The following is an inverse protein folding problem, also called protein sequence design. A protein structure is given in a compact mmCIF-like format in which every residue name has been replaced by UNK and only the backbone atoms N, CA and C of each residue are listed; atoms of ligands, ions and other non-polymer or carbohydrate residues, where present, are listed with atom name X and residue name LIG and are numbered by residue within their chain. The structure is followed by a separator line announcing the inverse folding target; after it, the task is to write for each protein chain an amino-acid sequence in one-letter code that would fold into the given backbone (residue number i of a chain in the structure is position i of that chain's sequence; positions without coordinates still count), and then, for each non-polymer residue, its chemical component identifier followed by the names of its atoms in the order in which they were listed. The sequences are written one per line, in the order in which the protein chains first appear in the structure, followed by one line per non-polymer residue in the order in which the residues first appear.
data_IF_338691912157
#
_entry.id   IF_338691912157
#
_cell.length_a   1.000
_cell.length_b   1.000
_cell.length_c   1.000
_cell.angle_alpha   90.00
_cell.angle_beta   90.00
_cell.angle_gamma   90.00
#
_symmetry.space_group_name_H-M   'P 1'
#
loop_
_entity.id
_entity.type
_entity.pdbx_description
1 polymer ?
#
# COMPACT_ATOMS: atom_id res chain seq x y z
N UNK A 1 4.77 14.95 -7.69
CA UNK A 1 4.20 13.71 -7.73
C UNK A 1 3.20 13.96 -7.14
N UNK A 2 1.97 13.59 -8.10
CA UNK A 2 0.19 14.10 -7.73
C UNK A 2 -0.47 12.76 -6.92
N UNK A 3 -0.61 13.78 -5.40
CA UNK A 3 -0.95 13.02 -4.05
C UNK A 3 -1.67 11.78 -4.35
N UNK A 4 -2.90 11.82 -5.84
CA UNK A 4 -4.13 10.95 -5.92
C UNK A 4 -4.42 9.96 -6.18
N UNK A 5 -2.96 9.66 -7.26
CA UNK A 5 -3.00 8.68 -8.18
C UNK A 5 -2.57 7.32 -8.24
N UNK A 6 -2.51 7.14 -6.31
CA UNK A 6 -2.38 5.94 -5.70
C UNK A 6 -1.54 4.85 -6.49
N UNK A 7 -2.12 3.16 -7.18
CA UNK A 7 -2.12 2.29 -7.15
C UNK A 7 -2.14 2.71 -9.00
N UNK A 8 -2.88 3.78 -9.80
CA UNK A 8 -2.64 4.27 -11.26
C UNK A 8 -1.76 5.71 -11.79
N UNK A 9 -0.63 5.68 -10.52
CA UNK A 9 0.21 6.26 -10.93
C UNK A 9 1.35 5.41 -11.91
N UNK A 10 2.09 5.73 -13.30
CA UNK A 10 2.61 5.00 -13.96
C UNK A 10 3.71 4.59 -13.60
N UNK A 11 4.26 4.73 -12.65
CA UNK A 11 5.33 4.67 -11.96
C UNK A 11 5.02 3.17 -11.11
N UNK A 12 4.14 2.63 -10.72
CA UNK A 12 3.56 1.45 -10.35
C UNK A 12 2.87 0.67 -11.23
N UNK A 13 2.74 0.65 -12.36
CA UNK A 13 2.29 0.15 -13.20
C UNK A 13 3.39 -1.38 -14.00
N UNK A 14 2.92 -2.55 -14.44
CA UNK A 14 3.70 -3.14 -14.96
C UNK A 14 4.21 -2.56 -15.88
N UNK A 15 5.80 -2.70 -16.23
CA UNK A 15 6.75 -2.17 -17.64
C UNK A 15 7.07 -3.48 -18.24
N UNK A 16 6.07 -3.11 -19.52
CA UNK A 16 6.15 -4.62 -20.67
C UNK A 16 7.60 -4.06 -21.36
N UNK A 17 8.42 -4.94 -21.79
CA UNK A 17 9.47 -4.96 -22.84
C UNK A 17 8.81 -3.99 -24.00
N UNK A 18 9.04 -3.07 -24.40
CA UNK A 18 9.04 -2.08 -25.70
C UNK A 18 9.93 -2.89 -27.03
N UNK A 19 9.64 -2.96 -27.76
CA UNK A 19 10.32 -3.31 -29.17
C UNK A 19 10.05 -2.16 -29.92
N UNK A 20 11.09 -1.79 -30.61
CA UNK A 20 11.20 -0.90 -32.40
C UNK A 20 11.69 -1.95 -32.96
N UNK A 21 10.42 -1.73 -34.78
CA UNK A 21 10.65 -2.61 -35.39
C UNK A 21 11.50 -1.60 -36.74
N UNK A 22 12.64 -1.91 -36.85
CA UNK A 22 13.72 -1.66 -37.42
C UNK A 22 13.16 -2.64 -39.04
N UNK A 23 13.34 -1.41 -40.48
CA UNK A 23 13.11 -1.89 -41.27
C UNK A 23 14.72 -2.27 -41.88
N UNK A 24 15.35 -3.23 -42.08
CA UNK A 24 16.56 -3.81 -42.23
C UNK A 24 16.32 -4.71 -43.73
N UNK A 25 16.55 -3.90 -44.85
CA UNK A 25 17.05 -4.03 -46.10
C UNK A 25 16.09 -4.93 -47.26
N UNK A 26 15.94 -5.01 -48.69
CA UNK A 26 14.94 -5.68 -49.43
C UNK A 26 16.33 -7.15 -49.80
N UNK A 27 15.82 -7.93 -49.17
CA UNK A 27 16.62 -9.41 -50.05
C UNK A 27 16.76 -8.93 -51.35
N UNK A 28 18.19 -8.94 -52.24
CA UNK A 28 17.68 -8.67 -53.29
C UNK A 28 17.71 -9.91 -54.36
N UNK A 29 17.54 -10.87 -53.85
CA UNK A 29 17.08 -12.26 -54.09
C UNK A 29 15.72 -12.79 -54.44
N UNK A 30 15.22 -12.26 -53.51
CA UNK A 30 13.77 -13.01 -52.97
C UNK A 30 12.88 -11.62 -52.75
N UNK A 31 13.26 -10.49 -53.35
CA UNK A 31 12.43 -8.92 -52.93
C UNK A 31 11.30 -8.89 -51.51
N UNK A 32 12.15 -9.25 -50.71
CA UNK A 32 11.16 -9.98 -49.36
C UNK A 32 11.54 -8.53 -48.24
N UNK A 33 10.80 -7.90 -47.65
CA UNK A 33 11.31 -6.94 -46.66
C UNK A 33 11.31 -7.41 -45.27
N UNK A 34 12.97 -7.85 -44.53
CA UNK A 34 12.56 -7.88 -43.67
C UNK A 34 13.10 -7.15 -42.56
N UNK A 35 12.42 -7.96 -41.30
CA UNK A 35 12.32 -6.89 -40.58
C UNK A 35 13.00 -7.30 -39.10
N UNK A 36 13.68 -6.71 -38.60
CA UNK A 36 14.17 -6.63 -37.24
C UNK A 36 13.54 -6.41 -35.98
N UNK A 37 13.34 -6.81 -35.24
CA UNK A 37 12.43 -6.32 -33.57
C UNK A 37 14.12 -5.72 -33.04
N UNK A 38 14.28 -4.85 -32.49
CA UNK A 38 15.23 -4.58 -31.16
C UNK A 38 14.70 -4.38 -30.14
N UNK A 39 14.74 -5.25 -29.01
CA UNK A 39 13.93 -4.80 -27.51
C UNK A 39 14.69 -4.22 -26.92
N UNK A 40 13.81 -3.41 -26.27
CA UNK A 40 14.56 -2.04 -25.29
C UNK A 40 14.47 -3.27 -23.80
N UNK A 41 15.75 -3.32 -23.40
CA UNK A 41 15.53 -3.41 -21.67
C UNK A 41 14.36 -2.97 -20.83
N UNK A 42 13.57 -3.77 -20.28
CA UNK A 42 12.41 -3.63 -19.37
C UNK A 42 13.22 -2.36 -18.53
N UNK A 43 12.48 -1.46 -18.11
CA UNK A 43 13.00 -0.42 -16.84
C UNK A 43 12.25 -0.97 -15.67
N UNK A 44 13.07 -2.19 -14.95
CA UNK A 44 12.62 -2.14 -13.70
C UNK A 44 12.80 -1.50 -12.51
N UNK A 45 12.12 -1.44 -11.72
CA UNK A 45 11.86 -0.79 -10.58
C UNK A 45 13.38 -1.74 -9.39
N UNK A 46 14.21 -0.76 -9.66
CA UNK A 46 15.05 -1.02 -8.21
C UNK A 46 15.03 -0.62 -6.94
N UNK A 47 13.75 0.06 -6.62
CA UNK A 47 13.48 0.57 -5.34
C UNK A 47 12.21 0.36 -5.29
N UNK A 48 11.04 -0.14 -4.00
CA UNK A 48 9.88 -0.35 -3.92
C UNK A 48 9.47 1.38 -3.54
N UNK A 49 8.79 2.27 -4.40
CA UNK A 49 8.57 3.23 -3.46
C UNK A 49 6.99 2.98 -2.49
N UNK A 50 8.05 2.74 -1.49
CA UNK A 50 6.62 3.27 -0.76
C UNK A 50 5.89 4.34 0.07
N UNK A 51 4.59 4.34 -0.51
CA UNK A 51 4.10 5.66 0.21
C UNK A 51 3.78 5.72 1.68
N UNK A 52 4.27 6.94 2.09
CA UNK A 52 4.39 7.51 3.36
C UNK A 52 3.42 7.34 4.00
N UNK A 53 3.74 6.58 5.47
CA UNK A 53 2.37 6.55 5.74
C UNK A 53 1.56 7.65 6.64
N UNK A 54 0.55 7.96 6.48
CA UNK A 54 -0.40 9.32 7.59
C UNK A 54 -0.04 8.89 8.74
N UNK A 55 0.32 10.35 9.15
CA UNK A 55 0.77 10.67 10.72
C UNK A 55 -0.17 11.27 11.66
N UNK A 56 -0.28 11.18 12.84
CA UNK A 56 -1.68 12.04 13.44
C UNK A 56 -2.84 12.78 12.91
N UNK A 57 -3.70 11.43 12.48
CA UNK A 57 -4.89 11.61 12.03
C UNK A 57 -5.80 11.11 12.48
N UNK A 58 -5.78 10.61 13.64
CA UNK A 58 -6.79 9.76 14.14
C UNK A 58 -7.42 10.62 15.07
N UNK A 59 -7.34 11.86 15.02
CA UNK A 59 -7.87 13.02 16.04
C UNK A 59 -9.60 12.80 15.74
N UNK A 60 -9.94 12.84 14.85
CA UNK A 60 -11.49 13.32 14.36
C UNK A 60 -12.11 11.56 14.09
N UNK A 61 -11.49 10.48 14.42
CA UNK A 61 -12.12 9.00 14.53
C UNK A 61 -13.41 8.86 14.85
N UNK A 62 -14.56 8.60 14.28
CA UNK A 62 -15.75 8.38 14.63
C UNK A 62 -16.39 6.74 14.73
N UNK A 63 -15.28 5.65 14.05
CA UNK A 63 -15.49 4.56 14.03
C UNK A 63 -14.43 3.64 13.74
N UNK A 64 -13.80 2.34 14.31
CA UNK A 64 -12.92 1.76 13.71
C UNK A 64 -13.53 0.18 13.82
N UNK A 65 -14.01 -0.02 12.92
CA UNK A 65 -14.30 -1.20 11.92
C UNK A 65 -13.73 -2.49 10.85
N UNK A 66 -14.21 -3.89 10.85
CA UNK A 66 -13.82 -4.30 9.51
C UNK A 66 -14.82 -4.34 8.61
N UNK A 67 -14.27 -3.77 7.34
CA UNK A 67 -15.18 -4.34 6.05
C UNK A 67 -14.90 -5.76 5.71
N UNK A 68 -16.36 -6.64 5.23
CA UNK A 68 -16.30 -7.74 5.11
C UNK A 68 -16.66 -7.60 3.63
N UNK A 69 -16.63 -6.99 2.99
CA UNK A 69 -16.85 -7.42 1.72
C UNK A 69 -15.56 -7.22 0.95
N UNK A 70 -14.33 -6.12 1.36
CA UNK A 70 -12.92 -5.95 1.21
C UNK A 70 -12.12 -6.47 1.92
N UNK A 71 -12.37 -7.01 2.87
CA UNK A 71 -11.61 -7.77 3.98
C UNK A 71 -10.76 -6.45 4.40
N UNK A 72 -10.69 -5.29 4.82
CA UNK A 72 -10.14 -4.16 5.15
C UNK A 72 -10.70 -3.56 6.74
N UNK A 73 -10.01 -3.04 7.66
CA UNK A 73 -9.72 -2.54 8.69
C UNK A 73 -9.59 -0.72 8.39
N UNK A 74 -11.18 -0.62 8.79
CA UNK A 74 -12.07 1.08 8.09
C UNK A 74 -11.75 2.21 9.32
N UNK A 75 -11.11 2.72 9.31
CA UNK A 75 -11.21 4.27 10.23
C UNK A 75 -12.23 4.91 9.29
N UNK A 76 -13.12 5.14 10.19
CA UNK A 76 -14.09 6.24 9.50
C UNK A 76 -13.84 7.94 10.39
N UNK A 77 -14.18 8.28 9.57
CA UNK A 77 -13.87 10.45 10.37
C UNK A 77 -15.19 10.82 10.61
N UNK A 78 -15.28 11.67 11.65
CA UNK A 78 -16.66 12.42 11.47
C UNK A 78 -16.32 13.57 10.82
N UNK A 79 -17.97 14.13 9.88
CA UNK A 79 -17.78 14.62 8.36
C UNK A 79 -17.44 14.07 7.19
N UNK A 80 -17.13 14.69 6.30
CA UNK A 80 -16.65 14.30 4.94
C UNK A 80 -15.30 13.99 4.62
N UNK A 81 -14.69 13.55 5.26
CA UNK A 81 -13.20 12.84 5.78
C UNK A 81 -13.72 11.57 4.50
N UNK A 82 -12.55 11.19 3.59
CA UNK A 82 -12.25 9.86 2.99
C UNK A 82 -12.19 8.68 4.01
N UNK A 83 -12.41 7.70 4.04
CA UNK A 83 -11.99 6.97 4.99
C UNK A 83 -11.00 6.21 4.93
N UNK A 84 -9.97 6.00 5.44
CA UNK A 84 -8.64 5.57 5.73
C UNK A 84 -9.22 3.75 5.73
N UNK A 85 -8.50 2.88 4.66
CA UNK A 85 -8.38 1.66 4.92
C UNK A 85 -7.07 0.88 4.78
N UNK A 86 -6.90 -0.55 5.64
CA UNK A 86 -6.08 -1.15 5.70
C UNK A 86 -6.18 -2.21 5.38
N UNK A 87 -5.42 -3.19 4.28
CA UNK A 87 -5.39 -4.09 3.82
C UNK A 87 -5.05 -5.10 5.36
N UNK A 88 -3.50 -4.92 5.78
CA UNK A 88 -3.05 -5.30 6.25
C UNK A 88 -2.60 -4.60 7.72
N UNK A 89 -2.68 -5.88 8.91
CA UNK A 89 -2.24 -5.20 10.44
C UNK A 89 -1.38 -4.77 10.51
N UNK A 90 -0.35 -5.04 9.90
CA UNK A 90 1.27 -4.78 9.68
C UNK A 90 1.39 -2.75 9.09
N UNK A 91 0.85 -2.87 8.50
CA UNK A 91 0.23 -1.16 8.84
C UNK A 91 0.15 -0.15 9.82
N UNK A 92 -0.58 -1.00 10.97
CA UNK A 92 -0.41 0.02 12.46
C UNK A 92 0.90 0.42 12.91
N UNK A 93 2.02 -0.90 12.64
CA UNK A 93 3.49 -0.83 13.21
C UNK A 93 4.03 0.87 12.65
N UNK A 94 3.79 1.08 11.19
CA UNK A 94 4.02 2.34 11.16
C UNK A 94 2.77 3.61 11.05
N UNK A 95 2.36 3.45 12.22
CA UNK A 95 1.36 4.84 12.78
C UNK A 95 2.15 5.44 13.66
N UNK A 96 1.62 6.46 14.19
CA UNK A 96 2.43 7.60 15.17
C UNK A 96 1.77 7.05 16.12
N UNK A 97 2.72 7.10 17.52
CA UNK A 97 2.60 6.46 18.54
C UNK A 97 0.84 7.08 19.37
N UNK A 98 0.46 8.41 18.91
CA UNK A 98 -1.29 9.09 18.93
C UNK A 98 -1.72 8.17 18.88
N UNK A 99 -1.76 7.86 17.05
CA UNK A 99 -2.92 6.97 16.55
C UNK A 99 -2.90 5.75 17.00
N UNK A 100 -1.77 5.11 17.35
CA UNK A 100 -1.47 3.99 17.91
C UNK A 100 -2.36 3.65 19.34
N UNK A 101 -2.11 4.90 20.02
CA UNK A 101 -2.87 4.59 21.45
C UNK A 101 -4.03 5.09 20.91
N UNK A 102 -4.72 6.20 20.18
CA UNK A 102 -5.80 5.86 19.72
C UNK A 102 -6.93 4.63 19.13
N UNK A 103 -5.82 3.54 18.13
CA UNK A 103 -6.97 2.50 17.99
C UNK A 103 -6.90 1.29 18.95
N UNK A 104 -5.66 1.64 20.19
CA UNK A 104 -6.01 1.04 21.43
C UNK A 104 -6.80 0.93 22.36
N UNK A 105 -7.70 2.36 22.36
CA UNK A 105 -8.84 2.92 22.96
C UNK A 105 -10.22 2.72 23.07
N UNK A 106 -9.91 1.87 21.10
CA UNK A 106 -10.99 1.37 20.55
C UNK A 106 -11.43 0.28 20.19
N UNK A 107 -12.20 -0.56 21.29
CA UNK A 107 -12.47 -1.86 19.59
C UNK A 107 -13.17 -1.85 18.35
N UNK A 108 -11.99 -2.25 17.86
CA UNK A 108 -13.03 -2.80 16.35
C UNK A 108 -14.42 -3.15 16.37
N UNK A 109 -15.04 -3.19 15.86
CA UNK A 109 -16.09 -3.30 15.60
C UNK A 109 -16.26 -3.81 13.83
N UNK A 110 -16.90 -5.68 14.13
CA UNK A 110 -16.40 -6.61 13.24
C UNK A 110 -18.10 -7.43 13.44
N UNK A 111 -18.47 -8.27 12.23
CA UNK A 111 -19.44 -9.34 12.34
C UNK A 111 -18.43 -10.51 12.96
N UNK A 112 -19.53 -11.13 13.90
CA UNK A 112 -19.11 -12.53 14.18
C UNK A 112 -18.10 -13.18 13.31
N UNK A 113 -18.82 -13.49 12.20
CA UNK A 113 -17.92 -14.60 11.25
C UNK A 113 -16.40 -14.01 10.67
N UNK A 114 -16.65 -12.68 10.87
CA UNK A 114 -15.45 -11.90 10.52
C UNK A 114 -14.28 -11.22 11.93
N UNK A 115 -14.36 -12.23 12.84
CA UNK A 115 -13.72 -11.90 14.35
C UNK A 115 -12.39 -12.41 14.31
N UNK A 116 -11.62 -13.35 13.87
CA UNK A 116 -10.79 -14.08 13.62
C UNK A 116 -9.89 -12.78 13.25
N UNK A 117 -10.10 -12.02 11.66
CA UNK A 117 -9.35 -11.69 11.11
C UNK A 117 -9.68 -10.12 11.63
N UNK A 118 -10.53 -9.46 11.95
CA UNK A 118 -10.69 -8.07 12.66
C UNK A 118 -9.65 -7.99 14.48
N UNK A 119 -10.03 -9.01 14.97
CA UNK A 119 -8.82 -8.97 16.36
C UNK A 119 -7.76 -9.26 15.74
N UNK A 120 -7.35 -9.70 14.58
CA UNK A 120 -5.36 -9.77 14.23
C UNK A 120 -5.39 -7.68 14.29
N UNK A 121 -6.08 -7.22 13.60
CA UNK A 121 -5.89 -5.74 13.69
C UNK A 121 -5.89 -5.22 15.29
N UNK A 122 -6.82 -5.35 16.02
CA UNK A 122 -6.92 -5.12 17.35
C UNK A 122 -5.78 -5.64 18.46
N UNK A 123 -4.89 -7.19 17.74
CA UNK A 123 -3.95 -6.90 18.24
C UNK A 123 -3.24 -6.76 18.07
N UNK A 124 -2.19 -6.28 16.89
CA UNK A 124 -1.49 -5.40 16.81
C UNK A 124 -1.25 -4.22 17.21
N UNK A 125 -2.45 -3.88 17.07
CA UNK A 125 -2.58 -1.99 17.81
C UNK A 125 -2.03 -2.36 19.21
N UNK A 126 -2.41 -3.14 20.05
CA UNK A 126 -2.06 -3.68 21.21
C UNK A 126 -0.89 -4.57 21.36
N UNK A 127 -0.34 -4.87 20.60
CA UNK A 127 0.78 -4.70 21.10
C UNK A 127 2.26 -3.63 20.58
N UNK A 128 1.51 -3.17 19.80
CA UNK A 128 2.50 -1.84 19.23
C UNK A 128 2.50 -0.63 20.75
N UNK A 129 0.63 -1.02 20.79
CA UNK A 129 0.97 0.27 21.86
C UNK A 129 1.90 -0.09 23.57
N UNK A 130 1.67 -1.58 23.94
CA UNK A 130 2.27 -2.35 25.29
C UNK A 130 3.76 -2.32 24.59
N UNK A 131 4.59 -2.26 23.40
CA UNK A 131 5.73 -2.63 23.15
C UNK A 131 6.82 -1.22 22.97
N UNK A 132 5.73 0.14 22.93
CA UNK A 132 5.93 0.98 22.59
C UNK A 132 6.32 1.13 20.82
N UNK A 133 6.00 0.28 19.85
CA UNK A 133 6.30 0.13 19.13
C UNK A 133 5.74 0.99 17.79
N UNK A 134 5.95 2.33 17.32
CA UNK A 134 5.21 3.13 16.20
C UNK A 134 6.54 3.79 15.46
N UNK A 135 5.55 4.41 14.17
CA UNK A 135 6.80 4.80 13.31
C UNK A 135 8.21 5.99 13.31
N UNK A 136 7.85 6.47 14.96
CA UNK A 136 9.12 7.19 15.77
C UNK A 136 9.99 6.63 16.26
N UNK A 137 9.39 5.18 16.76
CA UNK A 137 9.97 4.37 17.98
C UNK A 137 11.72 4.11 17.08
N UNK A 138 13.10 3.90 17.62
CA UNK A 138 14.05 3.73 16.69
C UNK A 138 14.36 2.42 17.43
N UNK A 139 14.68 1.56 16.26
CA UNK A 139 14.25 0.16 16.35
C UNK A 139 16.02 -0.05 16.94
N UNK A 140 16.63 0.73 17.38
CA UNK A 140 18.08 0.76 18.09
C UNK A 140 18.22 0.57 19.68
N UNK A 141 16.65 0.70 20.10
CA UNK A 141 16.81 0.60 21.74
C UNK A 141 15.96 -0.62 21.88
N UNK A 142 16.20 -1.61 22.36
CA UNK A 142 15.78 -2.66 23.20
C UNK A 142 15.87 -4.08 22.84
N UNK A 143 17.22 -4.54 23.34
CA UNK A 143 17.35 -5.53 24.68
C UNK A 143 18.52 -6.06 24.74
#
# INVERSE_FOLDING_TARGET
MNKNSGWKDESYKPQFPIYQQIKFTLDPATNMVRYKLVYQRAKVMDKILLMPMKQNFLEDMALWCYDSDTHEAVIVFSGDHENFRMLDPMWIVNMSAADINKLYRHDIFYEDKDAHQALRFQRVACFCYYRGIHAGSSWSEQH
#
